data_IF_191091082398
#
_entry.id   IF_191091082398
#
_cell.length_a   1.000
_cell.length_b   1.000
_cell.length_c   1.000
_cell.angle_alpha   90.00
_cell.angle_beta   90.00
_cell.angle_gamma   90.00
#
_symmetry.space_group_name_H-M   'P 1'
#
loop_
_entity.id
_entity.type
_entity.pdbx_description
1 polymer ?
#
# COMPACT_ATOMS: atom_id res chain seq x y z
N UNK A 1 68.58 16.99 -34.89
CA UNK A 1 69.85 15.95 -34.79
C UNK A 1 69.27 14.84 -34.71
N UNK A 2 69.12 13.68 -35.97
CA UNK A 2 68.63 13.04 -36.62
C UNK A 2 67.87 11.75 -35.15
N UNK A 3 66.57 11.21 -35.22
CA UNK A 3 66.59 9.66 -35.63
C UNK A 3 65.49 8.59 -36.05
N UNK A 4 65.01 8.87 -36.88
CA UNK A 4 64.22 7.02 -37.27
C UNK A 4 63.21 6.28 -36.19
N UNK A 5 62.00 6.22 -36.82
CA UNK A 5 61.34 5.05 -37.12
C UNK A 5 61.14 4.26 -35.81
N UNK A 6 60.23 3.96 -35.35
CA UNK A 6 59.04 2.53 -35.36
C UNK A 6 57.91 2.66 -35.60
N UNK A 7 57.55 1.56 -36.19
CA UNK A 7 55.89 1.17 -36.53
C UNK A 7 55.74 0.23 -35.86
N UNK A 8 54.42 0.52 -34.90
CA UNK A 8 54.39 -1.18 -34.34
C UNK A 8 53.69 -1.53 -35.54
N UNK A 9 53.78 -3.19 -35.75
CA UNK A 9 52.81 -3.78 -36.62
C UNK A 9 51.26 -4.01 -35.98
N UNK A 10 50.33 -4.14 -37.03
CA UNK A 10 49.29 -4.25 -36.82
C UNK A 10 48.66 -5.81 -35.48
N UNK A 11 47.65 -5.63 -34.70
CA UNK A 11 47.49 -6.52 -34.05
C UNK A 11 46.91 -8.10 -34.71
N UNK A 12 47.10 -9.07 -34.42
CA UNK A 12 46.34 -10.18 -35.11
C UNK A 12 45.04 -10.27 -34.97
N UNK A 13 44.11 -10.81 -35.85
CA UNK A 13 42.50 -10.62 -35.45
C UNK A 13 42.27 -11.96 -34.17
N UNK A 14 41.42 -11.87 -33.73
CA UNK A 14 40.74 -12.30 -32.42
C UNK A 14 39.85 -13.30 -32.79
N UNK A 15 39.55 -14.11 -32.29
CA UNK A 15 39.09 -15.44 -32.47
C UNK A 15 37.68 -15.06 -31.70
N UNK A 16 36.25 -14.91 -32.95
CA UNK A 16 35.39 -14.88 -33.08
C UNK A 16 34.56 -15.44 -32.10
N UNK A 17 34.51 -15.12 -30.59
CA UNK A 17 33.23 -16.25 -29.88
C UNK A 17 32.44 -16.30 -30.14
N UNK A 18 31.86 -17.52 -31.08
CA UNK A 18 30.92 -17.92 -31.85
C UNK A 18 29.64 -17.96 -30.31
N UNK A 19 28.97 -16.81 -29.96
CA UNK A 19 27.91 -17.06 -28.65
C UNK A 19 26.47 -17.77 -28.67
N UNK A 20 26.82 -18.85 -28.81
CA UNK A 20 25.55 -19.55 -28.87
C UNK A 20 24.91 -19.91 -27.71
N UNK A 21 24.33 -18.66 -27.32
CA UNK A 21 23.56 -18.78 -25.96
C UNK A 21 22.14 -18.89 -26.54
N UNK A 22 21.38 -20.20 -25.90
CA UNK A 22 20.12 -20.00 -25.65
C UNK A 22 19.04 -19.70 -25.70
N UNK A 23 18.36 -19.18 -26.09
CA UNK A 23 17.26 -18.29 -25.99
C UNK A 23 16.66 -18.09 -24.34
N UNK A 24 16.34 -16.57 -23.92
CA UNK A 24 16.13 -17.02 -22.38
C UNK A 24 14.87 -16.97 -22.58
N UNK A 25 14.62 -18.40 -21.03
CA UNK A 25 13.38 -18.62 -21.11
C UNK A 25 11.98 -17.07 -21.29
N UNK A 26 10.62 -17.79 -21.41
CA UNK A 26 10.03 -16.69 -21.76
C UNK A 26 9.36 -16.29 -20.45
N UNK A 27 9.23 -15.09 -20.54
CA UNK A 27 9.38 -13.84 -19.62
C UNK A 27 7.79 -14.37 -19.02
N UNK A 28 7.73 -15.24 -17.93
CA UNK A 28 6.56 -15.48 -17.26
C UNK A 28 6.08 -14.09 -16.79
N UNK A 29 4.56 -13.39 -17.35
CA UNK A 29 3.89 -12.76 -17.45
C UNK A 29 3.15 -13.04 -15.98
N UNK A 30 4.34 -12.16 -14.80
CA UNK A 30 3.52 -12.00 -13.66
C UNK A 30 2.02 -11.57 -13.83
N UNK A 31 1.47 -12.35 -13.35
CA UNK A 31 -0.25 -12.23 -13.60
C UNK A 31 0.06 -10.79 -12.76
N UNK A 32 -0.53 -9.28 -13.46
CA UNK A 32 -0.82 -8.51 -12.56
C UNK A 32 -1.31 -8.53 -11.00
N UNK A 33 -0.07 -8.55 -10.29
CA UNK A 33 -0.91 -8.60 -8.83
C UNK A 33 -1.37 -7.26 -8.37
N UNK A 34 -3.21 -7.50 -8.46
CA UNK A 34 -4.14 -6.82 -8.12
C UNK A 34 -3.66 -6.44 -7.00
N UNK A 35 -3.17 -5.08 -7.01
CA UNK A 35 -2.50 -4.69 -5.48
C UNK A 35 -3.99 -4.15 -4.63
N UNK A 36 -4.10 -5.27 -3.48
CA UNK A 36 -5.02 -5.02 -2.65
C UNK A 36 -5.03 -3.44 -2.31
N UNK A 37 -6.18 -3.04 -2.28
CA UNK A 37 -6.18 -1.61 -2.19
C UNK A 37 -5.68 -1.05 -0.50
N UNK A 38 -4.50 -0.35 -0.94
CA UNK A 38 -3.83 -0.44 0.53
C UNK A 38 -4.74 1.02 1.44
N UNK A 39 -5.84 0.67 1.73
CA UNK A 39 -6.84 1.55 2.67
C UNK A 39 -6.00 2.30 3.64
N UNK A 40 -4.75 2.41 3.20
CA UNK A 40 -4.19 4.11 4.12
C UNK A 40 -5.10 4.97 4.98
N UNK A 41 -5.00 4.79 6.41
CA UNK A 41 -5.48 5.61 6.96
C UNK A 41 -4.72 7.10 6.97
N UNK A 42 -5.55 7.74 6.89
CA UNK A 42 -5.45 9.46 6.11
C UNK A 42 -4.44 9.27 7.64
N UNK A 43 -3.41 10.64 7.66
CA UNK A 43 -2.41 11.36 8.94
C UNK A 43 -2.90 11.58 9.72
N UNK A 44 -3.71 11.50 10.77
CA UNK A 44 -4.18 11.79 12.10
C UNK A 44 -5.65 11.34 12.74
N UNK A 45 -5.79 10.48 11.62
CA UNK A 45 -6.99 9.31 11.37
C UNK A 45 -6.89 8.37 12.66
N UNK A 46 -7.54 7.91 13.72
CA UNK A 46 -7.31 6.79 14.12
C UNK A 46 -7.79 5.40 13.80
N UNK A 47 -7.09 4.24 14.09
CA UNK A 47 -7.79 2.77 13.17
C UNK A 47 -9.37 2.61 13.98
N UNK A 48 -10.22 1.82 13.22
CA UNK A 48 -11.47 1.29 14.12
C UNK A 48 -11.07 0.61 15.50
N UNK A 49 -10.09 0.44 15.26
CA UNK A 49 -9.68 -0.71 16.73
C UNK A 49 -8.97 -0.23 17.99
N UNK A 50 -8.60 1.12 17.30
CA UNK A 50 -8.08 1.99 18.77
C UNK A 50 -9.55 2.89 19.05
N UNK A 51 -10.61 3.35 18.50
CA UNK A 51 -11.82 3.63 19.22
C UNK A 51 -12.67 2.69 19.31
N UNK A 52 -12.34 1.54 19.23
CA UNK A 52 -13.65 0.49 19.92
C UNK A 52 -12.84 0.36 21.53
N UNK A 53 -11.22 0.13 21.13
CA UNK A 53 -10.51 0.06 22.56
C UNK A 53 -10.72 1.48 23.54
N UNK A 54 -10.78 2.80 22.78
CA UNK A 54 -11.11 3.87 23.95
C UNK A 54 -12.23 3.52 24.35
N UNK A 55 -13.28 3.22 23.61
CA UNK A 55 -14.88 3.18 23.93
C UNK A 55 -14.70 2.33 24.85
N UNK A 56 -14.30 1.17 24.76
CA UNK A 56 -14.05 0.49 25.99
C UNK A 56 -13.52 0.47 26.93
N UNK A 57 -12.35 1.17 27.12
CA UNK A 57 -11.83 1.84 28.66
C UNK A 57 -12.74 2.97 29.21
N UNK A 58 -13.41 3.59 27.90
CA UNK A 58 -14.01 4.78 28.89
C UNK A 58 -15.78 4.03 28.96
N UNK A 59 -16.08 2.95 29.15
CA UNK A 59 -17.27 2.84 29.34
C UNK A 59 -18.46 2.46 28.52
N UNK A 60 -18.19 3.45 27.32
CA UNK A 60 -19.00 3.61 26.50
C UNK A 60 -19.93 1.65 25.98
N UNK A 61 -20.97 2.06 25.20
CA UNK A 61 -21.56 1.26 24.92
C UNK A 61 -21.51 1.08 23.44
N UNK A 62 -21.65 1.86 22.55
CA UNK A 62 -21.76 1.81 21.20
C UNK A 62 -20.70 3.36 20.82
N UNK A 63 -20.21 2.39 19.28
CA UNK A 63 -19.37 3.14 18.34
C UNK A 63 -19.95 3.95 17.46
N UNK A 64 -20.37 4.81 17.22
CA UNK A 64 -21.08 5.36 16.02
C UNK A 64 -20.26 6.18 15.27
N UNK A 65 -19.29 5.63 13.61
CA UNK A 65 -18.68 6.30 12.60
C UNK A 65 -19.34 6.24 11.61
N UNK A 66 -19.65 7.34 10.77
CA UNK A 66 -20.09 7.71 9.45
C UNK A 66 -19.32 9.09 8.68
N UNK A 67 -19.24 8.60 7.27
CA UNK A 67 -18.43 9.15 6.02
C UNK A 67 -19.36 11.12 6.83
N UNK A 68 -18.79 11.93 6.57
CA UNK A 68 -19.12 13.54 6.75
C UNK A 68 -19.21 13.85 8.41
N UNK A 69 -19.17 13.12 9.03
CA UNK A 69 -19.84 13.04 10.29
C UNK A 69 -18.40 12.68 11.40
N UNK A 70 -18.14 13.66 12.51
CA UNK A 70 -17.44 12.88 13.72
C UNK A 70 -17.82 12.00 14.23
N UNK A 71 -16.48 11.24 14.53
CA UNK A 71 -17.29 10.10 15.24
C UNK A 71 -17.61 10.42 16.85
N UNK A 72 -18.48 9.25 17.55
CA UNK A 72 -19.47 9.71 18.02
C UNK A 72 -19.36 8.16 19.25
N UNK A 73 -19.23 8.18 20.48
CA UNK A 73 -19.26 7.52 21.38
C UNK A 73 -20.63 7.27 22.00
N UNK A 74 -21.61 6.36 22.44
CA UNK A 74 -22.33 6.63 23.41
C UNK A 74 -22.13 5.85 24.50
N UNK A 75 -23.27 6.51 25.72
CA UNK A 75 -22.90 5.66 27.09
C UNK A 75 -24.27 5.90 27.24
N UNK A 76 -24.39 4.64 27.16
CA UNK A 76 -26.12 4.20 28.53
C UNK A 76 -27.63 5.39 27.26
N UNK A 77 -27.10 5.52 26.18
CA UNK A 77 -28.42 6.87 25.85
C UNK A 77 -27.59 8.17 25.57
N UNK A 78 -26.82 8.57 26.31
CA UNK A 78 -26.18 9.46 25.93
C UNK A 78 -24.94 9.77 24.64
N UNK A 79 -24.88 10.98 24.14
CA UNK A 79 -24.10 10.68 22.74
C UNK A 79 -23.07 11.85 23.13
N UNK A 80 -21.61 11.22 23.31
CA UNK A 80 -20.46 12.19 23.36
C UNK A 80 -19.98 12.14 21.98
N UNK A 81 -19.78 13.23 21.02
CA UNK A 81 -18.93 13.85 20.20
C UNK A 81 -17.68 13.59 20.57
N UNK A 82 -16.41 12.84 19.66
CA UNK A 82 -15.48 12.59 19.76
C UNK A 82 -14.21 14.06 19.30
N UNK A 83 -13.07 14.39 20.14
CA UNK A 83 -12.01 15.69 19.14
C UNK A 83 -11.25 15.09 17.78
N UNK A 84 -11.66 13.79 17.29
CA UNK A 84 -11.15 13.15 16.14
C UNK A 84 -11.77 14.04 15.11
N UNK A 85 -11.18 14.37 13.73
CA UNK A 85 -11.46 14.83 12.67
C UNK A 85 -12.47 14.45 11.79
N UNK A 86 -12.95 15.26 11.12
CA UNK A 86 -14.43 14.58 10.37
C UNK A 86 -13.92 13.11 9.73
N UNK A 87 -14.79 12.32 8.97
CA UNK A 87 -14.60 10.76 8.80
C UNK A 87 -14.89 11.28 7.24
N UNK A 88 -13.73 10.87 6.74
CA UNK A 88 -13.61 10.95 5.27
C UNK A 88 -14.27 9.54 5.04
N UNK A 89 -14.99 9.43 3.53
CA UNK A 89 -14.67 7.97 2.90
C UNK A 89 -13.77 7.26 2.86
N UNK A 90 -12.30 7.32 2.95
CA UNK A 90 -11.61 6.83 2.57
C UNK A 90 -10.89 5.76 3.88
N UNK A 91 -11.32 7.08 5.18
CA UNK A 91 -11.27 6.51 6.13
C UNK A 91 -12.22 5.49 6.39
N UNK A 92 -13.42 5.78 6.29
CA UNK A 92 -14.47 4.95 6.79
C UNK A 92 -14.52 3.51 5.94
N UNK A 93 -14.00 3.17 4.88
CA UNK A 93 -13.51 2.49 3.99
C UNK A 93 -12.34 1.62 4.55
N UNK A 94 -11.33 2.42 4.56
CA UNK A 94 -10.25 1.71 5.66
C UNK A 94 -11.00 0.65 7.06
N UNK A 95 -11.79 1.27 7.88
CA UNK A 95 -12.38 0.87 8.93
C UNK A 95 -13.09 -0.30 8.74
N UNK A 96 -13.57 -0.32 7.84
CA UNK A 96 -15.03 -1.47 7.14
C UNK A 96 -13.87 -2.48 6.57
N UNK A 97 -12.56 -1.85 5.92
CA UNK A 97 -11.98 -3.17 5.59
C UNK A 97 -10.94 -4.02 6.82
N UNK A 98 -11.03 -3.16 7.77
CA UNK A 98 -10.61 -3.58 9.01
C UNK A 98 -11.50 -4.69 9.87
N UNK A 99 -12.52 -4.26 9.65
CA UNK A 99 -13.64 -5.20 10.69
C UNK A 99 -14.13 -6.64 9.83
N UNK A 100 -14.20 -6.33 8.22
CA UNK A 100 -14.91 -7.13 7.28
C UNK A 100 -14.33 -7.57 6.21
N UNK A 101 -14.69 -8.78 5.73
CA UNK A 101 -14.39 -9.37 4.64
C UNK A 101 -14.14 -8.42 3.12
N UNK A 102 -13.15 -9.11 2.04
CA UNK A 102 -13.62 -8.00 1.11
C UNK A 102 -15.01 -8.55 0.63
N UNK A 103 -15.16 -9.80 0.41
CA UNK A 103 -16.29 -10.23 -0.27
C UNK A 103 -17.83 -9.75 0.95
N UNK A 104 -17.67 -9.11 2.04
CA UNK A 104 -18.78 -8.73 2.65
C UNK A 104 -19.17 -7.30 2.13
N UNK A 105 -17.47 -6.24 2.55
CA UNK A 105 -17.55 -5.30 1.89
C UNK A 105 -18.12 -4.84 0.31
N UNK A 106 -18.42 -6.05 -0.49
CA UNK A 106 -18.56 -5.90 -1.68
C UNK A 106 -20.52 -5.65 -2.15
N UNK A 107 -20.80 -6.25 -0.67
CA UNK A 107 -22.54 -6.70 -0.20
C UNK A 107 -22.80 -4.97 0.02
N UNK A 108 -21.59 -3.99 0.25
CA UNK A 108 -22.65 -3.27 0.99
C UNK A 108 -21.89 -1.50 -0.50
N UNK A 109 -21.67 -2.05 -1.24
CA UNK A 109 -20.95 -1.00 -2.29
C UNK A 109 -22.16 -1.06 -3.86
#
# INVERSE_FOLDING_TARGET
MVNSRNIPAPPPPMPSLSTNFPPPPPSVVTKPQVTAPSYQLPPGQPSIGELVQEAFDSGYSDVHVGVGETPRFRNRGEIETTNYPETDLPTFMSWLHEVLNEDDIRTFQ
#
